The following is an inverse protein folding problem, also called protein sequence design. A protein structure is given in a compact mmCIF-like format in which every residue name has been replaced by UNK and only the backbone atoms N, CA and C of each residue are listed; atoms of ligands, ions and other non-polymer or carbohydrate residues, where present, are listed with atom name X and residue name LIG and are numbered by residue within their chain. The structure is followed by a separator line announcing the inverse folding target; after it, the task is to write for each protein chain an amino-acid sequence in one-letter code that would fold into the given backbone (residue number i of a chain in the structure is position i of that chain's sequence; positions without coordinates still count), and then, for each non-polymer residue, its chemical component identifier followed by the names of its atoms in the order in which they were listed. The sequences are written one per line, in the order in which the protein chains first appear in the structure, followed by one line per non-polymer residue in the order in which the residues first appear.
data_IF_223164337885
#
_entry.id   IF_223164337885
#
_cell.length_a   1.000
_cell.length_b   1.000
_cell.length_c   1.000
_cell.angle_alpha   90.00
_cell.angle_beta   90.00
_cell.angle_gamma   90.00
#
_symmetry.space_group_name_H-M   'P 1'
#
loop_
_entity.id
_entity.type
_entity.pdbx_description
1 polymer ?
#
# COMPACT_ATOMS: atom_id res chain seq x y z
N UNK A 1 27.49 49.75 5.78
CA UNK A 1 27.33 48.67 4.96
C UNK A 1 27.09 47.41 4.90
N UNK A 2 27.73 46.78 6.28
CA UNK A 2 27.28 46.08 6.93
C UNK A 2 26.11 45.80 7.65
N UNK A 3 24.75 46.63 7.94
CA UNK A 3 23.86 46.69 7.98
C UNK A 3 22.90 46.73 7.23
N UNK A 4 23.33 47.02 5.81
CA UNK A 4 22.27 47.04 4.59
C UNK A 4 22.48 45.68 4.27
N UNK A 5 23.57 44.68 4.39
CA UNK A 5 23.30 43.16 4.21
C UNK A 5 22.67 42.09 5.17
N UNK A 6 22.70 42.81 6.28
CA UNK A 6 21.74 42.27 7.31
C UNK A 6 20.62 42.35 7.00
N UNK A 7 19.98 43.63 6.21
CA UNK A 7 19.06 43.67 6.00
C UNK A 7 18.15 43.13 5.07
N UNK A 8 19.03 43.16 4.33
CA UNK A 8 18.90 41.56 2.66
C UNK A 8 18.51 40.81 3.30
N UNK A 9 19.19 39.90 4.27
CA UNK A 9 19.68 38.70 4.44
C UNK A 9 18.32 38.14 5.44
N UNK A 10 17.72 39.09 6.18
CA UNK A 10 16.34 38.79 7.21
C UNK A 10 15.41 39.14 5.67
N UNK A 11 15.48 39.86 4.99
CA UNK A 11 14.24 40.35 3.79
C UNK A 11 14.20 38.33 2.81
N UNK A 12 15.77 38.05 2.84
CA UNK A 12 15.47 36.75 1.64
C UNK A 12 14.98 35.78 2.90
N UNK A 13 15.31 35.53 4.57
CA UNK A 13 14.81 34.58 5.05
C UNK A 13 13.22 34.90 5.05
N UNK A 14 12.55 36.02 5.32
CA UNK A 14 10.93 36.31 5.76
C UNK A 14 10.70 35.70 4.14
N UNK A 15 11.12 35.88 3.03
CA UNK A 15 10.56 35.49 2.06
C UNK A 15 10.78 34.23 1.54
N UNK A 16 11.90 33.15 2.00
CA UNK A 16 12.18 31.74 2.19
C UNK A 16 11.07 31.39 2.84
N UNK A 17 10.70 31.28 4.19
CA UNK A 17 9.68 31.53 5.54
C UNK A 17 8.63 31.41 4.70
N UNK A 18 8.17 32.66 3.63
CA UNK A 18 6.39 32.71 3.08
C UNK A 18 6.56 31.22 2.20
N UNK A 19 7.34 30.91 1.15
CA UNK A 19 7.11 30.41 0.35
C UNK A 19 7.36 28.27 0.97
N UNK A 20 8.07 28.72 2.79
CA UNK A 20 7.69 27.43 3.12
C UNK A 20 6.61 27.18 3.53
N UNK A 21 5.97 28.20 3.70
CA UNK A 21 4.31 28.01 4.70
C UNK A 21 3.43 28.03 3.74
N UNK A 22 3.51 28.52 1.81
CA UNK A 22 2.49 28.47 1.12
C UNK A 22 3.01 27.09 0.57
N UNK A 23 4.15 26.21 0.57
CA UNK A 23 4.38 24.90 -0.50
C UNK A 23 3.62 24.10 0.90
N UNK A 24 3.52 24.29 2.33
CA UNK A 24 3.16 23.41 3.28
C UNK A 24 1.29 23.70 3.35
N UNK A 25 1.22 24.39 3.18
CA UNK A 25 -0.32 24.75 2.90
C UNK A 25 -1.06 23.96 1.52
N UNK A 26 -0.22 24.05 0.83
CA UNK A 26 -0.84 23.24 -1.27
C UNK A 26 -0.49 21.78 -0.43
N UNK A 27 0.47 21.43 -0.19
CA UNK A 27 0.52 19.42 -0.15
C UNK A 27 -0.85 19.34 0.74
N UNK A 28 -1.17 20.44 2.19
CA UNK A 28 -2.15 19.86 2.81
C UNK A 28 -3.58 19.91 2.03
N UNK A 29 -3.96 21.00 0.82
CA UNK A 29 -4.73 20.81 0.24
C UNK A 29 -4.83 19.56 -0.85
N UNK A 30 -3.63 19.39 -1.37
CA UNK A 30 -3.80 18.12 -2.19
C UNK A 30 -3.88 16.88 -1.11
N UNK A 31 -3.21 16.80 0.08
CA UNK A 31 -3.98 15.65 0.66
C UNK A 31 -5.68 15.74 1.07
N UNK A 32 -6.25 16.87 1.66
CA UNK A 32 -7.47 16.74 1.91
C UNK A 32 -8.35 16.65 0.53
N UNK A 33 -7.90 17.10 -0.94
CA UNK A 33 -8.40 16.78 -2.13
C UNK A 33 -8.71 15.42 -2.10
N UNK A 34 -7.33 14.56 -2.01
CA UNK A 34 -6.54 13.41 -2.33
C UNK A 34 -8.11 12.58 -1.35
N UNK A 35 -8.15 12.80 -0.51
CA UNK A 35 -9.15 12.04 0.65
C UNK A 35 -10.82 12.14 0.22
N UNK A 36 -11.07 13.35 -0.02
CA UNK A 36 -12.32 13.30 -0.50
C UNK A 36 -12.38 12.69 -2.05
N UNK A 37 -11.65 12.83 -3.16
CA UNK A 37 -11.91 11.97 -4.11
C UNK A 37 -11.99 10.75 -3.69
N UNK A 38 -11.50 9.92 -2.63
CA UNK A 38 -11.74 8.57 -2.31
C UNK A 38 -12.82 8.41 -1.20
N UNK A 39 -13.32 9.29 -0.95
CA UNK A 39 -14.72 9.29 0.07
C UNK A 39 -15.71 9.52 -0.78
N UNK A 40 -15.89 9.84 -2.42
CA UNK A 40 -17.19 10.20 -3.57
C UNK A 40 -17.11 8.69 -4.52
N UNK A 41 -15.96 8.23 -4.19
CA UNK A 41 -15.57 7.24 -5.28
C UNK A 41 -16.15 5.58 -4.23
N UNK A 42 -16.56 6.05 -2.87
CA UNK A 42 -17.11 4.89 -1.71
C UNK A 42 -18.67 5.30 -2.06
N UNK A 43 -19.54 5.86 -2.58
CA UNK A 43 -21.11 6.43 -2.38
C UNK A 43 -21.57 6.04 -3.98
N UNK A 44 -20.76 5.84 -4.81
CA UNK A 44 -21.18 5.76 -6.05
C UNK A 44 -21.65 3.90 -6.66
N UNK A 45 -21.25 2.49 -5.09
CA UNK A 45 -21.45 1.81 -4.85
C UNK A 45 -22.66 1.22 -3.88
N UNK A 46 -23.52 2.09 -3.45
CA UNK A 46 -24.37 1.72 -2.70
C UNK A 46 -25.97 1.88 -3.56
N UNK A 47 -26.03 1.70 -4.65
CA UNK A 47 -27.77 1.43 -4.95
C UNK A 47 -27.61 0.63 -6.35
N UNK A 48 -27.22 -1.10 -5.61
CA UNK A 48 -27.79 -2.02 -6.34
C UNK A 48 -28.44 -3.82 -5.03
N UNK A 49 -29.30 -4.03 -5.68
CA UNK A 49 -29.86 -5.11 -5.31
C UNK A 49 -30.10 -5.36 -3.96
N UNK A 50 -31.13 -4.82 -3.57
CA UNK A 50 -32.25 -5.58 -2.73
C UNK A 50 -32.67 -6.37 -3.35
N UNK A 51 -33.79 -7.05 -2.63
CA UNK A 51 -34.64 -7.98 -3.14
C UNK A 51 -34.12 -9.67 -3.64
N UNK A 52 -33.71 -10.87 -3.18
CA UNK A 52 -34.88 -11.81 -2.85
C UNK A 52 -34.00 -12.78 -2.13
N UNK A 53 -34.63 -13.62 -1.06
CA UNK A 53 -36.00 -14.01 -0.91
C UNK A 53 -36.01 -15.41 -0.32
N UNK A 54 -36.93 -15.37 0.95
CA UNK A 54 -37.63 -17.08 1.84
C UNK A 54 -37.43 -18.06 1.36
N UNK A 55 -37.25 -18.92 2.37
CA UNK A 55 -38.09 -20.09 2.54
C UNK A 55 -37.36 -21.70 1.58
N UNK A 56 -37.08 -22.92 1.96
CA UNK A 56 -37.38 -23.09 3.34
C UNK A 56 -36.40 -24.32 3.31
N UNK A 57 -36.89 -25.43 4.19
CA UNK A 57 -36.07 -26.88 4.86
C UNK A 57 -36.58 -28.11 4.15
N UNK A 58 -36.03 -29.28 4.70
CA UNK A 58 -36.09 -30.92 4.15
C UNK A 58 -35.95 -30.90 2.86
N UNK A 59 -35.56 -32.74 2.51
CA UNK A 59 -35.39 -33.73 3.96
C UNK A 59 -35.29 -35.37 2.64
N UNK A 60 -33.61 -36.01 2.96
CA UNK A 60 -34.27 -37.69 2.62
C UNK A 60 -33.84 -37.48 1.18
N UNK A 61 -32.93 -38.61 0.60
CA UNK A 61 -32.94 -40.11 1.26
C UNK A 61 -32.44 -40.74 0.57
N UNK A 62 -30.76 -41.64 0.68
CA UNK A 62 -30.18 -42.45 0.60
C UNK A 62 -29.70 -42.17 -1.08
N UNK A 63 -28.05 -43.13 -1.54
CA UNK A 63 -27.49 -44.52 -1.22
C UNK A 63 -26.13 -44.11 -0.56
N UNK A 64 -25.76 -45.15 -0.22
CA UNK A 64 -23.87 -45.68 0.03
C UNK A 64 -23.35 -45.82 -0.62
N UNK A 65 -21.87 -45.50 -0.91
CA UNK A 65 -21.01 -46.10 0.07
C UNK A 65 -19.73 -44.92 -0.11
N UNK A 66 -18.98 -45.24 1.21
CA UNK A 66 -17.93 -44.72 1.64
C UNK A 66 -16.51 -45.80 1.46
N UNK A 67 -15.47 -45.79 1.16
CA UNK A 67 -14.39 -44.25 2.27
C UNK A 67 -13.13 -44.96 1.17
N UNK A 68 -11.94 -44.23 1.11
CA UNK A 68 -11.27 -42.83 1.56
C UNK A 68 -10.09 -42.26 1.43
N UNK A 69 -9.44 -41.42 0.82
CA UNK A 69 -9.70 -40.22 1.73
C UNK A 69 -9.01 -38.80 1.27
N UNK A 70 -10.41 -37.68 1.16
CA UNK A 70 -9.39 -36.25 0.37
C UNK A 70 -8.46 -35.53 1.91
N UNK A 71 -7.76 -34.43 1.67
CA UNK A 71 -7.68 -33.79 2.44
C UNK A 71 -7.03 -32.50 1.48
N UNK A 72 -8.03 -32.14 1.27
CA UNK A 72 -8.18 -30.54 0.61
C UNK A 72 -7.73 -29.72 1.54
N UNK A 73 -6.79 -29.05 1.60
CA UNK A 73 -6.45 -27.89 2.65
C UNK A 73 -6.57 -26.85 2.04
N UNK A 74 -8.31 -26.41 2.05
CA UNK A 74 -8.68 -25.29 3.12
C UNK A 74 -8.24 -24.22 2.73
N UNK A 75 -8.55 -23.23 1.43
CA UNK A 75 -8.29 -21.92 0.78
C UNK A 75 -8.73 -21.27 2.81
N UNK A 76 -7.68 -21.06 2.87
CA UNK A 76 -7.94 -19.91 4.23
C UNK A 76 -7.94 -18.38 3.53
N UNK A 77 -8.93 -17.67 2.86
CA UNK A 77 -9.17 -16.59 2.92
C UNK A 77 -9.14 -15.38 4.18
N UNK A 78 -7.99 -15.41 4.59
CA UNK A 78 -7.48 -13.86 5.08
C UNK A 78 -8.29 -13.25 4.34
N UNK A 79 -9.52 -12.86 4.53
CA UNK A 79 -10.11 -11.39 4.33
C UNK A 79 -10.35 -10.75 5.19
N UNK A 80 -9.35 -10.23 6.12
CA UNK A 80 -9.93 -9.34 7.24
C UNK A 80 -9.91 -7.87 6.54
N UNK A 81 -9.66 -7.45 5.04
CA UNK A 81 -9.45 -6.09 4.09
C UNK A 81 -10.23 -5.96 3.08
N UNK A 82 -11.10 -7.11 2.68
CA UNK A 82 -11.91 -6.97 1.29
C UNK A 82 -10.87 -6.68 0.21
N UNK A 83 -9.76 -7.07 -0.05
CA UNK A 83 -9.03 -6.83 -1.50
C UNK A 83 -8.53 -8.58 -1.84
N UNK A 84 -9.17 -8.68 -2.77
CA UNK A 84 -9.51 -9.89 -4.00
C UNK A 84 -7.89 -9.65 -4.38
N UNK A 85 -7.11 -10.47 -4.12
CA UNK A 85 -6.04 -10.47 -4.90
C UNK A 85 -5.99 -11.85 -5.22
N UNK A 86 -5.41 -12.11 -6.62
CA UNK A 86 -5.23 -12.74 -7.60
C UNK A 86 -3.99 -14.06 -7.16
N UNK A 87 -3.74 -15.46 -7.40
CA UNK A 87 -2.29 -16.17 -6.97
C UNK A 87 -1.20 -15.38 -7.37
N UNK A 88 -1.57 -14.89 -8.59
CA UNK A 88 -0.05 -14.13 -9.08
C UNK A 88 0.23 -12.69 -8.30
N UNK A 89 -0.49 -12.43 -7.97
CA UNK A 89 -0.24 -10.91 -7.21
C UNK A 89 0.08 -11.55 -5.59
N UNK A 90 -0.24 -12.29 -5.17
CA UNK A 90 -0.27 -13.08 -3.86
C UNK A 90 1.50 -13.60 -3.90
N UNK A 91 2.16 -14.46 -4.82
CA UNK A 91 3.14 -14.47 -5.34
C UNK A 91 4.33 -13.60 -5.03
N UNK A 92 3.69 -12.81 -6.07
CA UNK A 92 4.71 -11.06 -6.47
C UNK A 92 4.93 -10.26 -5.28
N UNK A 93 3.87 -10.73 -4.00
CA UNK A 93 3.82 -9.67 -2.81
C UNK A 93 4.39 -10.39 -1.95
N UNK A 94 4.52 -11.94 -2.02
CA UNK A 94 5.68 -12.65 -1.25
C UNK A 94 6.91 -12.10 -1.34
N UNK A 95 7.53 -12.73 -2.67
CA UNK A 95 8.73 -12.10 -3.25
C UNK A 95 9.54 -10.98 -3.12
N UNK A 96 8.34 -9.68 -3.13
CA UNK A 96 9.04 -8.18 -2.98
C UNK A 96 8.90 -8.24 -1.40
N UNK A 97 8.18 -8.79 -0.74
CA UNK A 97 8.05 -8.43 0.65
C UNK A 97 9.51 -9.35 0.91
N UNK A 98 10.04 -9.93 0.70
CA UNK A 98 11.21 -11.17 0.64
C UNK A 98 12.56 -9.74 0.40
N UNK A 99 12.14 -9.35 -0.91
CA UNK A 99 13.19 -8.36 -1.39
C UNK A 99 13.39 -7.49 -0.61
N UNK A 100 12.40 -6.66 -0.91
CA UNK A 100 12.41 -5.44 0.34
C UNK A 100 12.95 -5.40 1.44
N UNK A 101 12.85 -6.46 2.19
CA UNK A 101 13.33 -6.52 3.38
C UNK A 101 14.59 -6.72 3.92
N UNK A 102 15.32 -6.87 3.10
CA UNK A 102 16.95 -7.06 3.08
C UNK A 102 17.47 -5.77 2.61
N UNK A 103 16.21 -4.49 1.99
CA UNK A 103 16.80 -3.61 1.36
C UNK A 103 16.41 -2.27 1.99
N UNK A 104 17.00 -1.82 3.25
CA UNK A 104 16.70 -1.23 4.26
C UNK A 104 16.12 0.23 3.58
N UNK A 105 17.52 0.28 2.21
CA UNK A 105 17.44 1.63 1.96
C UNK A 105 16.10 1.81 0.77
N UNK A 106 15.70 0.90 0.14
CA UNK A 106 14.31 0.65 -0.65
C UNK A 106 15.09 0.17 -1.78
N UNK A 107 14.18 0.14 -3.44
CA UNK A 107 14.87 -0.06 -4.18
C UNK A 107 14.27 0.40 -5.30
N UNK A 108 14.52 0.77 -6.16
CA UNK A 108 13.75 0.85 -7.93
C UNK A 108 12.56 0.09 -8.21
N UNK A 109 11.61 0.47 -9.02
CA UNK A 109 10.82 -0.84 -9.87
C UNK A 109 11.93 -1.38 -10.50
N UNK A 110 12.57 -0.77 -11.74
CA UNK A 110 13.20 -1.55 -12.25
C UNK A 110 14.32 -2.38 -11.57
N UNK A 111 14.72 -2.48 -10.55
CA UNK A 111 15.72 -3.29 -9.14
C UNK A 111 15.23 -3.79 -9.11
N UNK A 112 13.26 -4.04 -8.70
CA UNK A 112 12.78 -5.38 -8.41
C UNK A 112 12.45 -6.06 -9.65
N UNK A 113 12.21 -5.29 -10.80
CA UNK A 113 11.55 -6.06 -11.85
C UNK A 113 12.75 -7.01 -12.28
N UNK A 114 14.28 -6.47 -12.19
CA UNK A 114 15.31 -7.30 -12.70
C UNK A 114 15.17 -8.81 -11.62
N UNK A 115 15.55 -8.44 -10.78
CA UNK A 115 15.72 -9.51 -9.34
C UNK A 115 14.04 -10.72 -9.80
N UNK A 116 13.04 -9.95 -10.45
CA UNK A 116 11.83 -10.67 -10.39
C UNK A 116 12.16 -11.59 -11.90
N UNK A 117 12.60 -10.98 -12.65
CA UNK A 117 13.17 -11.17 -14.22
C UNK A 117 13.96 -12.77 -13.87
N UNK A 118 14.91 -12.58 -13.28
CA UNK A 118 15.94 -13.58 -12.87
C UNK A 118 15.50 -14.77 -12.25
N UNK A 119 14.44 -14.43 -11.63
CA UNK A 119 13.47 -15.59 -11.34
C UNK A 119 12.53 -16.48 -12.07
N UNK A 120 12.28 -16.18 -13.51
CA UNK A 120 11.72 -16.52 -14.34
C UNK A 120 10.00 -16.30 -14.26
N UNK A 121 9.76 -14.87 -13.39
CA UNK A 121 8.62 -14.50 -13.46
C UNK A 121 8.32 -13.35 -14.09
N UNK A 122 7.21 -13.85 -14.79
CA UNK A 122 6.73 -12.75 -16.29
C UNK A 122 5.89 -12.15 -15.59
N UNK A 123 6.32 -10.39 -15.26
CA UNK A 123 5.33 -9.52 -15.22
C UNK A 123 6.08 -8.11 -15.69
N UNK A 124 5.32 -7.07 -16.56
CA UNK A 124 5.24 -6.17 -16.47
C UNK A 124 6.01 -4.87 -15.28
N UNK A 125 6.78 -4.08 -15.67
CA UNK A 125 6.90 -2.97 -14.50
C UNK A 125 6.13 -2.39 -13.90
N UNK A 126 5.08 -1.61 -15.01
CA UNK A 126 3.68 -1.43 -14.98
C UNK A 126 2.78 -2.03 -13.69
N UNK A 127 2.56 -3.43 -14.30
CA UNK A 127 2.03 -4.15 -12.98
C UNK A 127 2.60 -4.54 -11.95
N UNK A 128 3.88 -4.60 -11.66
CA UNK A 128 4.58 -4.56 -10.50
C UNK A 128 4.48 -2.95 -9.86
N UNK A 129 4.60 -1.90 -10.79
CA UNK A 129 4.50 -0.28 -9.08
C UNK A 129 2.57 -0.15 -9.28
N UNK A 130 1.64 -0.36 -10.22
CA UNK A 130 0.31 -0.74 -9.59
C UNK A 130 -0.04 -1.83 -8.46
N UNK A 131 0.28 -3.08 -8.20
CA UNK A 131 0.48 -3.51 -7.29
C UNK A 131 1.52 -3.28 -5.74
N UNK A 132 2.44 -2.45 -6.45
CA UNK A 132 2.82 -1.79 -4.87
C UNK A 132 1.99 -1.03 -4.34
N UNK A 133 1.84 0.23 -5.10
CA UNK A 133 0.41 1.46 -4.93
C UNK A 133 -0.79 0.61 -4.44
N UNK A 134 -1.06 -0.49 -4.32
CA UNK A 134 -2.58 -0.74 -4.79
C UNK A 134 -2.84 -1.27 -2.73
N UNK A 135 -1.38 -1.18 -2.35
CA UNK A 135 -0.57 -1.79 -1.07
C UNK A 135 -0.27 -1.12 0.16
N UNK A 136 -0.47 -0.37 0.42
CA UNK A 136 0.13 1.13 0.90
C UNK A 136 0.49 0.65 2.71
N UNK A 137 -0.25 -0.32 3.24
CA UNK A 137 -0.09 -1.07 4.49
C UNK A 137 1.71 -2.30 4.15
N UNK A 138 1.94 -2.30 3.17
CA UNK A 138 2.72 -3.40 2.94
C UNK A 138 4.04 -2.53 2.20
N UNK A 139 3.95 -1.61 1.44
CA UNK A 139 5.09 -0.86 0.55
C UNK A 139 4.66 0.03 0.90
N UNK A 140 5.77 1.23 0.64
CA UNK A 140 5.85 2.49 0.90
C UNK A 140 6.83 3.19 -0.23
N UNK A 141 5.79 4.16 -1.02
CA UNK A 141 7.31 4.79 -2.23
C UNK A 141 8.14 5.79 -1.39
N UNK A 142 9.42 6.08 -1.63
CA UNK A 142 10.21 7.07 -1.09
C UNK A 142 10.39 7.87 -1.99
N UNK A 143 10.68 9.29 -2.08
CA UNK A 143 11.17 10.48 -3.01
C UNK A 143 12.57 10.60 -2.92
N UNK A 144 13.15 10.67 -3.23
CA UNK A 144 14.54 11.18 -2.38
C UNK A 144 15.28 12.11 -3.33
N UNK A 145 15.99 13.76 -3.11
CA UNK A 145 16.67 14.15 -3.71
C UNK A 145 15.68 15.24 -4.57
N UNK A 146 16.24 16.30 -5.22
CA UNK A 146 15.63 17.23 -5.71
C UNK A 146 16.14 17.70 -6.99
N UNK A 147 14.71 18.20 -8.02
CA UNK A 147 14.90 18.17 -9.13
C UNK A 147 15.36 17.05 -10.07
N UNK A 148 16.42 17.06 -10.69
CA UNK A 148 17.04 16.35 -11.64
C UNK A 148 17.69 14.68 -11.27
N UNK A 149 17.80 15.12 -9.29
CA UNK A 149 18.31 13.81 -8.74
C UNK A 149 17.18 12.96 -8.00
N UNK A 150 15.96 13.31 -8.46
CA UNK A 150 14.93 12.61 -7.54
C UNK A 150 14.86 11.18 -7.92
N UNK A 151 15.42 10.14 -7.22
CA UNK A 151 14.99 8.59 -7.02
C UNK A 151 13.68 8.52 -6.69
N UNK A 152 13.21 7.67 -7.30
CA UNK A 152 12.04 6.70 -6.51
C UNK A 152 12.23 5.14 -6.13
N UNK A 153 11.96 4.68 -4.73
CA UNK A 153 12.52 3.89 -4.14
C UNK A 153 11.43 3.46 -3.36
N UNK A 154 11.08 2.23 -3.09
CA UNK A 154 10.13 1.15 -2.68
C UNK A 154 10.81 0.54 -1.60
N UNK A 155 9.84 0.66 -0.45
CA UNK A 155 10.45 0.07 0.86
C UNK A 155 9.46 -0.44 1.44
N UNK A 156 10.11 -1.91 2.17
CA UNK A 156 8.86 -2.60 3.17
C UNK A 156 8.57 -1.76 4.18
N UNK A 157 7.43 -1.94 4.66
CA UNK A 157 6.48 -0.82 5.88
C UNK A 157 5.79 -1.84 6.92
N UNK A 158 5.58 -3.04 6.83
CA UNK A 158 4.64 -3.72 7.17
C UNK A 158 4.62 -4.13 8.75
N UNK A 159 5.68 -3.74 9.04
CA UNK A 159 6.18 -4.04 10.70
C UNK A 159 6.63 -2.62 11.62
N UNK A 160 6.62 -1.33 10.66
CA UNK A 160 7.29 0.15 10.90
C UNK A 160 5.57 0.92 11.58
N UNK A 161 5.18 0.24 11.49
CA UNK A 161 3.27 0.58 11.84
C UNK A 161 3.23 0.00 13.09
N UNK A 162 3.69 -0.73 13.35
CA UNK A 162 3.24 -1.08 14.48
C UNK A 162 3.83 -0.46 15.79
N UNK A 163 2.96 0.42 16.28
CA UNK A 163 2.68 1.32 17.67
C UNK A 163 3.30 0.26 19.16
N UNK A 164 4.97 0.86 19.40
CA UNK A 164 5.53 0.35 20.23
C UNK A 164 4.68 0.15 21.73
N UNK A 165 3.69 -0.45 21.55
CA UNK A 165 2.74 -1.21 22.94
C UNK A 165 4.22 -1.78 24.07
N UNK A 166 4.19 -0.70 24.86
CA UNK A 166 5.10 -1.17 26.00
C UNK A 166 4.19 -2.73 26.61
N UNK A 167 5.42 -4.04 26.51
CA UNK A 167 4.64 -4.73 27.16
C UNK A 167 4.95 -4.45 29.14
N UNK A 168 4.04 -3.89 29.38
CA UNK A 168 3.69 -3.76 30.83
C UNK A 168 3.32 -4.54 31.75
N UNK A 169 4.73 -5.51 31.71
CA UNK A 169 3.76 -6.75 32.77
C UNK A 169 3.91 -5.98 34.29
N UNK A 170 2.67 -5.68 34.61
CA UNK A 170 2.03 -5.62 35.64
C UNK A 170 2.02 -7.22 36.62
N UNK A 171 3.33 -7.22 37.36
CA UNK A 171 3.83 -8.47 38.50
C UNK A 171 3.30 -8.39 39.96
#
# INVERSE_FOLDING_TARGET
EKDSQLKILQQAMQGMQQQLIQAKMECKQFENELKAVKQSQLEEKKAEKSCEGSEDKEEGTTSEEKQSSSKETSVSTVSSTGLTLTEKETKLIGLVSCFLHVHPNGASVDYIWSYLSQLNVSTRTSELEELLLRLPMLFKLNMSGVGAGIEKKWQFVAYSNTAFIPFSFNS
#
